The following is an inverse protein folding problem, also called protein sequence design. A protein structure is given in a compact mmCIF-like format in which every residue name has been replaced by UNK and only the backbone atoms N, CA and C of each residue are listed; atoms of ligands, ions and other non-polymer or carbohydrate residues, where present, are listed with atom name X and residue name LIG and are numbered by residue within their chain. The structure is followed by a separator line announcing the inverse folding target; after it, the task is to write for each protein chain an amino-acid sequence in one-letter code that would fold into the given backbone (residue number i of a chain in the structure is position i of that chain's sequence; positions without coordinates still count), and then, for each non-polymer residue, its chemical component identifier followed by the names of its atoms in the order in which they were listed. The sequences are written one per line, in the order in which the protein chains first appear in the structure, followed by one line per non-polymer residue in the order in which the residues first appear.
data_IF_658417756727
#
_entry.id   IF_658417756727
#
_cell.length_a   1.000
_cell.length_b   1.000
_cell.length_c   1.000
_cell.angle_alpha   90.00
_cell.angle_beta   90.00
_cell.angle_gamma   90.00
#
_symmetry.space_group_name_H-M   'P 1'
#
loop_
_entity.id
_entity.type
_entity.pdbx_description
1 polymer ?
#
# COMPACT_ATOMS: atom_id res chain seq x y z
N UNK A 1 27.38 51.26 -26.25
CA UNK A 1 27.98 49.74 -26.29
C UNK A 1 28.00 49.10 -24.56
N UNK A 2 27.56 48.95 -23.84
CA UNK A 2 27.07 48.48 -22.74
C UNK A 2 27.54 46.90 -22.48
N UNK A 3 28.48 46.81 -22.17
CA UNK A 3 29.00 45.02 -21.79
C UNK A 3 28.07 44.81 -20.54
N UNK A 4 27.11 44.18 -20.08
CA UNK A 4 26.18 43.79 -19.46
C UNK A 4 26.37 42.06 -19.59
N UNK A 5 27.30 42.04 -18.71
CA UNK A 5 27.30 40.32 -17.88
C UNK A 5 26.73 40.01 -16.70
N UNK A 6 25.42 39.75 -16.96
CA UNK A 6 25.23 38.66 -15.81
C UNK A 6 23.59 37.87 -15.85
N UNK A 7 24.55 36.72 -16.29
CA UNK A 7 23.37 35.88 -16.64
C UNK A 7 22.32 35.20 -15.32
N UNK A 8 21.18 35.34 -16.31
CA UNK A 8 19.66 35.12 -15.58
C UNK A 8 19.76 33.96 -14.20
N UNK A 9 18.93 34.20 -12.99
CA UNK A 9 19.03 33.15 -12.14
C UNK A 9 18.19 32.18 -13.19
N UNK A 10 18.82 30.73 -12.97
CA UNK A 10 18.27 29.55 -13.38
C UNK A 10 16.90 29.10 -12.32
N UNK A 11 15.65 29.24 -12.76
CA UNK A 11 14.71 29.14 -11.77
C UNK A 11 14.73 27.24 -11.66
N UNK A 12 15.32 26.33 -10.71
CA UNK A 12 15.04 25.82 -9.67
C UNK A 12 13.90 25.44 -9.58
N UNK A 13 12.77 24.67 -10.48
CA UNK A 13 11.67 24.15 -10.38
C UNK A 13 11.95 23.03 -9.54
N UNK A 14 12.26 23.41 -7.58
CA UNK A 14 12.07 22.37 -6.79
C UNK A 14 10.65 22.32 -6.87
N UNK A 15 10.29 20.93 -7.61
CA UNK A 15 8.97 20.41 -7.63
C UNK A 15 8.98 20.06 -5.88
N UNK A 16 8.64 20.95 -5.02
CA UNK A 16 7.79 20.57 -3.94
C UNK A 16 6.63 19.66 -3.57
N UNK A 17 6.79 18.72 -4.05
CA UNK A 17 6.37 17.27 -3.65
C UNK A 17 5.63 17.71 -2.55
N UNK A 18 4.71 18.43 -2.10
CA UNK A 18 4.00 18.48 -0.50
C UNK A 18 4.43 17.12 -0.41
N UNK A 19 4.49 16.75 1.11
CA UNK A 19 4.43 15.37 1.85
C UNK A 19 3.43 15.06 1.83
N UNK A 20 2.25 14.63 1.50
CA UNK A 20 1.11 13.87 1.43
C UNK A 20 0.93 12.98 2.75
N UNK A 21 1.02 14.04 3.60
CA UNK A 21 0.93 13.89 5.43
C UNK A 21 -1.02 13.35 4.80
N UNK A 22 -1.10 12.03 4.39
CA UNK A 22 -1.71 11.28 4.84
C UNK A 22 -2.78 11.43 6.17
N UNK A 23 -3.35 12.18 6.50
CA UNK A 23 -4.17 11.84 7.69
C UNK A 23 -4.66 10.53 8.03
N UNK A 24 -4.17 9.67 9.27
CA UNK A 24 -4.04 8.45 9.06
C UNK A 24 -4.74 8.34 10.94
N UNK A 25 -5.80 8.88 10.44
CA UNK A 25 -7.11 8.58 11.59
C UNK A 25 -6.28 7.53 12.25
N UNK A 26 -6.44 8.38 13.07
CA UNK A 26 -5.82 7.70 14.45
C UNK A 26 -7.08 6.92 15.22
N UNK A 27 -8.24 6.47 14.68
CA UNK A 27 -9.26 5.53 14.66
C UNK A 27 -8.70 4.18 14.20
N UNK A 28 -8.76 3.04 15.36
CA UNK A 28 -8.24 1.63 14.78
C UNK A 28 -9.32 1.44 14.07
N UNK A 29 -9.76 1.56 12.54
CA UNK A 29 -11.00 1.54 12.03
C UNK A 29 -10.56 -0.90 12.08
N UNK A 30 -12.03 -0.89 12.49
CA UNK A 30 -11.84 -2.21 12.48
C UNK A 30 -11.21 -3.16 10.44
N UNK A 31 -11.51 -2.59 9.72
CA UNK A 31 -11.01 -2.50 8.41
C UNK A 31 -10.01 -2.70 7.95
N UNK A 32 -9.14 -1.41 8.44
CA UNK A 32 -7.62 -1.43 8.92
C UNK A 32 -7.17 -2.53 9.43
N UNK A 33 -7.08 -3.05 10.44
CA UNK A 33 -6.79 -4.33 11.30
C UNK A 33 -7.42 -5.43 10.62
N UNK A 34 -8.07 -5.67 10.10
CA UNK A 34 -8.63 -6.93 9.06
C UNK A 34 -7.66 -7.35 7.78
N UNK A 35 -7.67 -5.71 7.39
CA UNK A 35 -6.17 -5.50 6.57
C UNK A 35 -5.03 -5.67 6.47
N UNK A 36 -4.77 -5.56 7.97
CA UNK A 36 -3.15 -6.18 8.42
C UNK A 36 -2.94 -7.52 8.28
N UNK A 37 -3.78 -8.07 9.23
CA UNK A 37 -4.19 -9.69 9.03
C UNK A 37 -3.75 -10.13 7.68
N UNK A 38 -5.12 -9.90 6.93
CA UNK A 38 -5.26 -10.54 5.41
C UNK A 38 -3.53 -10.02 5.19
N UNK A 39 -2.93 -9.42 5.63
CA UNK A 39 -1.53 -8.91 5.03
C UNK A 39 -0.38 -10.02 5.37
N UNK A 40 -0.47 -10.67 6.68
CA UNK A 40 0.36 -11.28 7.15
C UNK A 40 0.13 -12.59 6.51
N UNK A 41 -1.22 -12.85 6.18
CA UNK A 41 -1.01 -14.48 5.59
C UNK A 41 -0.50 -14.36 4.11
N UNK A 42 -0.59 -13.36 3.49
CA UNK A 42 -0.26 -13.32 2.37
C UNK A 42 1.68 -13.03 1.97
N UNK A 43 1.79 -12.49 3.13
CA UNK A 43 3.71 -12.26 3.64
C UNK A 43 3.92 -13.73 3.49
N UNK A 44 5.32 -14.02 2.59
CA UNK A 44 5.94 -15.38 2.80
C UNK A 44 6.78 -15.26 4.06
N UNK A 45 7.34 -14.12 4.53
CA UNK A 45 8.00 -13.91 5.54
C UNK A 45 7.25 -14.10 6.94
N UNK A 46 6.21 -14.23 7.18
CA UNK A 46 4.73 -14.38 8.38
C UNK A 46 5.48 -16.09 8.88
N UNK A 47 5.66 -15.81 9.78
CA UNK A 47 5.54 -17.07 10.63
C UNK A 47 4.60 -18.04 10.53
N UNK A 48 4.71 -19.07 10.93
CA UNK A 48 3.43 -20.40 10.84
C UNK A 48 2.48 -19.84 12.01
N UNK A 49 2.79 -19.64 13.42
CA UNK A 49 1.82 -19.27 14.39
C UNK A 49 1.57 -17.90 14.17
N UNK A 50 2.18 -16.86 13.52
CA UNK A 50 1.95 -15.64 13.27
C UNK A 50 0.39 -15.31 12.15
N UNK A 51 0.43 -16.52 11.17
CA UNK A 51 -0.49 -16.67 10.33
C UNK A 51 -1.72 -17.56 11.08
N UNK A 52 -1.16 -18.67 11.92
CA UNK A 52 -2.19 -19.21 12.87
C UNK A 52 -2.99 -17.74 13.53
N UNK A 53 -2.68 -17.16 14.30
CA UNK A 53 -3.24 -15.92 15.18
C UNK A 53 -3.66 -15.09 14.22
N UNK A 54 -3.57 -14.40 13.00
CA UNK A 54 -3.90 -13.99 11.89
C UNK A 54 -5.24 -14.12 10.98
N UNK A 55 -5.23 -15.85 11.47
CA UNK A 55 -6.85 -16.31 10.47
C UNK A 55 -7.83 -16.40 12.16
N UNK A 56 -7.57 -16.56 13.08
CA UNK A 56 -8.03 -16.33 14.44
C UNK A 56 -8.89 -15.31 14.88
N UNK A 57 -7.78 -14.06 14.65
CA UNK A 57 -8.63 -12.78 14.59
C UNK A 57 -9.25 -12.59 13.39
N UNK A 58 -9.44 -12.92 12.21
CA UNK A 58 -10.22 -12.63 11.15
C UNK A 58 -11.40 -13.22 11.59
N UNK A 59 -11.42 -14.45 11.74
CA UNK A 59 -12.22 -14.96 11.91
C UNK A 59 -13.29 -14.34 13.31
N UNK A 60 -12.61 -14.49 14.56
CA UNK A 60 -13.47 -13.55 15.74
C UNK A 60 -14.08 -12.06 15.13
N UNK A 61 -13.28 -11.46 14.13
CA UNK A 61 -13.67 -10.06 13.52
C UNK A 61 -15.09 -10.66 12.75
N UNK A 62 -15.68 -12.16 12.49
CA UNK A 62 -16.90 -12.18 11.26
C UNK A 62 -15.98 -12.21 9.93
N UNK A 63 -15.15 -12.13 10.15
CA UNK A 63 -14.27 -11.83 8.37
C UNK A 63 -13.72 -12.91 8.03
N UNK A 64 -13.70 -14.01 8.84
CA UNK A 64 -13.42 -15.49 8.34
C UNK A 64 -13.17 -15.94 7.45
N UNK A 65 -13.78 -15.80 5.90
CA UNK A 65 -14.20 -15.60 4.33
C UNK A 65 -12.71 -15.52 3.85
N UNK A 66 -12.56 -13.82 4.38
CA UNK A 66 -11.11 -12.79 3.93
C UNK A 66 -10.29 -13.59 4.29
N UNK A 67 -10.15 -14.82 5.15
CA UNK A 67 -8.94 -15.39 5.30
C UNK A 67 -7.98 -16.58 4.59
N UNK A 68 -9.14 -16.31 3.49
CA UNK A 68 -8.69 -17.18 2.07
C UNK A 68 -7.90 -16.57 1.22
N UNK A 69 -6.38 -16.98 0.82
CA UNK A 69 -5.78 -16.57 -0.35
C UNK A 69 -5.96 -17.57 -0.98
N UNK A 70 -6.57 -17.01 -2.56
CA UNK A 70 -7.20 -17.89 -3.43
C UNK A 70 -6.01 -18.90 -3.95
N UNK A 71 -6.08 -19.85 -3.95
CA UNK A 71 -5.10 -21.24 -4.41
C UNK A 71 -3.91 -20.42 -5.80
N UNK A 72 -4.79 -20.10 -6.74
CA UNK A 72 -3.82 -19.30 -8.00
C UNK A 72 -3.57 -17.81 -7.33
N UNK A 73 -3.49 -17.39 -6.69
CA UNK A 73 -2.64 -16.23 -5.64
C UNK A 73 -1.51 -16.51 -5.09
N UNK A 74 -1.56 -18.44 -4.63
CA UNK A 74 -0.63 -18.69 -3.94
C UNK A 74 0.26 -19.05 -5.15
N UNK A 75 -0.14 -19.84 -6.15
CA UNK A 75 0.53 -20.12 -7.39
C UNK A 75 1.41 -19.08 -8.29
N UNK A 76 0.72 -18.19 -8.12
CA UNK A 76 1.23 -17.17 -8.74
C UNK A 76 2.03 -16.18 -8.47
N UNK A 77 2.04 -16.33 -7.44
CA UNK A 77 3.49 -15.63 -5.90
C UNK A 77 4.14 -16.54 -6.03
N UNK A 78 4.81 -17.74 -5.63
CA UNK A 78 5.08 -18.63 -5.76
C UNK A 78 6.20 -18.90 -7.06
N UNK A 79 5.86 -18.49 -8.52
CA UNK A 79 6.07 -18.60 -10.04
C UNK A 79 6.85 -16.63 -9.94
N UNK A 80 6.46 -16.21 -8.88
CA UNK A 80 7.31 -14.52 -9.01
C UNK A 80 6.05 -13.33 -9.95
N UNK A 81 4.86 -14.41 -10.47
CA UNK A 81 3.89 -13.69 -10.89
C UNK A 81 2.98 -12.49 -10.12
N UNK A 82 3.49 -11.54 -9.98
CA UNK A 82 2.47 -10.68 -9.07
C UNK A 82 1.30 -9.92 -9.88
N UNK A 83 0.04 -10.82 -9.13
CA UNK A 83 -0.77 -10.61 -9.40
C UNK A 83 -1.74 -9.38 -8.86
N UNK A 84 -1.50 -8.09 -9.19
CA UNK A 84 -2.23 -7.18 -8.53
C UNK A 84 -1.63 -5.87 -9.85
N UNK A 85 -2.91 -5.37 -10.77
CA UNK A 85 -2.74 -4.38 -11.34
C UNK A 85 -2.89 -3.40 -10.12
N UNK A 86 -1.88 -2.32 -9.87
CA UNK A 86 -1.15 -1.40 -8.52
C UNK A 86 -2.95 -0.81 -9.18
N UNK A 87 -4.25 -0.31 -8.46
CA UNK A 87 -5.82 0.63 -8.77
C UNK A 87 -5.19 1.87 -8.70
N UNK A 88 -4.53 2.58 -9.96
CA UNK A 88 -4.66 3.80 -9.97
C UNK A 88 -5.73 4.38 -9.35
N UNK A 89 -6.02 5.15 -8.50
CA UNK A 89 -6.90 6.20 -8.12
C UNK A 89 -6.91 7.12 -8.99
N UNK A 90 -7.38 6.63 -10.33
CA UNK A 90 -8.09 7.80 -11.09
C UNK A 90 -8.82 8.81 -10.55
N UNK A 91 -8.61 10.08 -10.04
CA UNK A 91 -9.18 11.20 -9.52
C UNK A 91 -10.12 11.48 -10.76
N UNK A 92 -11.36 11.94 -10.17
CA UNK A 92 -12.44 12.22 -10.78
C UNK A 92 -12.17 14.04 -10.67
N UNK A 93 -12.17 14.03 -12.48
CA UNK A 93 -11.95 15.44 -12.78
C UNK A 93 -13.12 15.94 -13.43
N UNK A 94 -13.49 16.81 -13.00
CA UNK A 94 -14.47 17.17 -13.34
C UNK A 94 -15.15 17.47 -14.88
#
# INVERSE_FOLDING_TARGET
MPLFSRRSPRTTTTSQRAPRRGFFHTRRDRDRVAGGYKAALSNPNTTKSGRQHAKHELRAMGRGDEAHVSLLTKIKRALGIRSTPRRTTRQRQY
#
